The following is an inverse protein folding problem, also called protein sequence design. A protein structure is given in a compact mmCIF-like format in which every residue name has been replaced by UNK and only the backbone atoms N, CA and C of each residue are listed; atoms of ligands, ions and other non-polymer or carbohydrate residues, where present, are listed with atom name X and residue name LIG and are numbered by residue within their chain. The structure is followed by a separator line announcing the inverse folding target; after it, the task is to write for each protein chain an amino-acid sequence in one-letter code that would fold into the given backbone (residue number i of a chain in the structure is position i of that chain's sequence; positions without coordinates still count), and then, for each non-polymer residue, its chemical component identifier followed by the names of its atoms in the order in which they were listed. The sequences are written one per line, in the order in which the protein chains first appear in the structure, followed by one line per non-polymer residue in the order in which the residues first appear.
data_IF_420479898206
#
_entry.id   IF_420479898206
#
_cell.length_a   1.000
_cell.length_b   1.000
_cell.length_c   1.000
_cell.angle_alpha   90.00
_cell.angle_beta   90.00
_cell.angle_gamma   90.00
#
_symmetry.space_group_name_H-M   'P 1'
#
loop_
_entity.id
_entity.type
_entity.pdbx_description
1 polymer ?
#
# COMPACT_ATOMS: atom_id res chain seq x y z
N UNK A 1 -10.76 7.40 12.28
CA UNK A 1 -9.73 6.37 10.87
C UNK A 1 -10.79 5.66 10.74
N UNK A 2 -11.07 5.07 9.27
CA UNK A 2 -11.77 4.02 9.13
C UNK A 2 -11.37 2.55 9.12
N UNK A 3 -11.42 1.33 9.17
CA UNK A 3 -10.60 0.22 8.30
C UNK A 3 -10.93 -0.35 7.59
N UNK A 4 -9.80 -0.61 6.47
CA UNK A 4 -10.35 -1.41 5.15
C UNK A 4 -9.45 -2.01 4.85
N UNK A 5 -9.74 -3.45 4.28
CA UNK A 5 -8.81 -4.69 3.79
C UNK A 5 -8.48 -4.74 2.39
N UNK A 6 -7.04 -4.17 2.20
CA UNK A 6 -6.77 -4.88 1.00
C UNK A 6 -6.47 -6.12 0.62
N UNK A 7 -7.13 -6.89 -0.67
CA UNK A 7 -7.61 -8.08 -0.59
C UNK A 7 -6.65 -8.01 -2.48
N UNK A 8 -5.37 -8.81 -2.43
CA UNK A 8 -4.96 -8.61 -3.79
C UNK A 8 -5.59 -9.31 -4.94
N UNK A 9 -5.41 -9.52 -6.17
CA UNK A 9 -5.94 -10.41 -7.09
C UNK A 9 -6.89 -11.83 -6.75
N UNK A 10 -6.14 -12.48 -6.43
CA UNK A 10 -6.47 -13.75 -5.04
C UNK A 10 -7.53 -13.75 -4.66
N UNK A 11 -9.09 -14.25 -5.40
CA UNK A 11 -10.13 -14.27 -4.68
C UNK A 11 -10.26 -15.02 -3.35
N UNK A 12 -9.71 -16.06 -2.95
CA UNK A 12 -9.48 -17.26 -1.76
C UNK A 12 -9.01 -16.20 -0.77
N UNK A 13 -8.29 -14.69 -0.60
CA UNK A 13 -8.17 -13.93 0.77
C UNK A 13 -10.16 -13.89 0.79
N UNK A 14 -11.05 -13.40 -0.28
CA UNK A 14 -12.00 -13.34 0.64
C UNK A 14 -13.14 -14.29 1.49
N UNK A 15 -12.46 -15.55 1.11
CA UNK A 15 -13.17 -16.61 2.02
C UNK A 15 -11.98 -16.77 3.17
N UNK A 16 -10.74 -16.40 3.15
CA UNK A 16 -10.33 -16.43 4.13
C UNK A 16 -10.35 -15.49 5.25
N UNK A 17 -10.82 -14.31 4.72
CA UNK A 17 -11.37 -13.11 5.42
C UNK A 17 -12.26 -12.92 6.26
N UNK A 18 -13.93 -13.93 5.09
CA UNK A 18 -15.07 -14.22 5.68
C UNK A 18 -14.95 -15.33 6.97
N UNK A 19 -14.40 -16.15 6.58
CA UNK A 19 -13.77 -17.56 7.78
C UNK A 19 -13.06 -16.78 8.72
N UNK A 20 -12.66 -15.89 9.19
CA UNK A 20 -11.64 -15.28 10.34
C UNK A 20 -10.28 -15.40 10.10
N UNK A 21 -10.07 -16.30 9.25
CA UNK A 21 -8.47 -17.04 9.10
C UNK A 21 -7.50 -15.61 8.28
N UNK A 22 -8.09 -14.86 7.52
CA UNK A 22 -7.15 -14.08 7.41
C UNK A 22 -6.52 -12.84 8.28
N UNK A 23 -7.47 -12.81 9.54
CA UNK A 23 -7.30 -12.03 10.65
C UNK A 23 -7.05 -13.16 11.86
N UNK A 24 -6.47 -12.87 12.72
CA UNK A 24 -5.87 -12.96 14.43
C UNK A 24 -6.87 -13.38 14.79
N UNK A 25 -7.06 -14.48 15.07
CA UNK A 25 -7.82 -15.62 15.87
C UNK A 25 -7.39 -15.85 17.06
N UNK A 26 -6.58 -15.28 17.22
CA UNK A 26 -6.03 -15.08 18.97
C UNK A 26 -5.16 -15.92 19.19
N UNK A 27 -5.45 -17.03 20.25
CA UNK A 27 -5.21 -17.58 21.00
C UNK A 27 -4.39 -19.24 20.00
N UNK A 28 -5.48 -19.30 19.33
CA UNK A 28 -4.66 -20.14 17.85
C UNK A 28 -3.69 -19.53 16.91
N UNK A 29 -3.42 -17.94 16.54
CA UNK A 29 -2.36 -17.88 15.94
C UNK A 29 -1.14 -17.66 16.61
N UNK A 30 -1.20 -17.71 18.29
CA UNK A 30 0.35 -17.96 19.14
C UNK A 30 0.69 -18.98 19.00
N UNK A 31 -0.57 -19.96 19.12
CA UNK A 31 -0.19 -21.35 18.43
C UNK A 31 0.46 -21.89 17.68
N UNK A 32 -0.04 -21.33 16.37
CA UNK A 32 0.31 -21.46 15.23
C UNK A 32 1.87 -21.12 14.67
N UNK A 33 1.82 -19.93 15.28
CA UNK A 33 3.62 -19.43 15.29
C UNK A 33 4.26 -19.99 16.33
N UNK A 34 4.10 -20.04 17.37
CA UNK A 34 4.52 -21.06 18.17
C UNK A 34 4.87 -22.05 17.48
N UNK A 35 4.33 -22.95 17.01
CA UNK A 35 4.22 -24.48 16.62
C UNK A 35 5.39 -24.22 15.25
N UNK A 36 5.01 -22.99 14.45
CA UNK A 36 6.47 -23.16 13.14
C UNK A 36 7.62 -22.47 13.91
N UNK A 37 7.65 -21.54 14.53
CA UNK A 37 8.96 -21.32 15.47
C UNK A 37 9.48 -22.35 16.53
N UNK A 38 9.12 -23.12 16.94
CA UNK A 38 9.46 -24.86 17.93
C UNK A 38 9.90 -25.66 16.86
N UNK A 39 8.90 -25.82 15.37
CA UNK A 39 9.28 -27.43 14.79
C UNK A 39 9.85 -26.70 13.33
N UNK A 40 10.05 -25.33 13.23
CA UNK A 40 11.38 -25.13 12.00
C UNK A 40 12.22 -23.76 12.54
N UNK A 41 13.26 -24.11 13.33
CA UNK A 41 14.10 -23.08 13.79
C UNK A 41 15.01 -22.94 12.71
N UNK A 42 15.01 -21.96 12.21
CA UNK A 42 16.03 -21.50 10.80
C UNK A 42 15.46 -21.98 9.05
N UNK A 43 14.64 -22.83 9.25
CA UNK A 43 14.15 -23.32 8.12
C UNK A 43 12.96 -21.85 7.73
N UNK A 44 11.96 -21.04 8.43
CA UNK A 44 10.99 -20.12 8.10
C UNK A 44 12.18 -19.17 7.42
N UNK A 45 13.16 -18.94 7.95
CA UNK A 45 13.87 -18.09 7.43
C UNK A 45 14.40 -17.93 6.15
N UNK A 46 14.20 -19.12 5.31
CA UNK A 46 14.22 -19.86 3.90
C UNK A 46 13.72 -20.24 2.54
N UNK A 47 12.86 -20.60 3.33
CA UNK A 47 11.26 -21.49 2.78
C UNK A 47 9.97 -20.35 3.54
N UNK A 48 9.79 -19.64 3.98
CA UNK A 48 8.82 -19.20 4.43
C UNK A 48 8.55 -17.83 4.21
N UNK A 49 7.42 -17.38 3.69
CA UNK A 49 7.68 -15.34 3.01
C UNK A 49 7.50 -15.11 4.59
N UNK A 50 8.31 -13.83 4.72
CA UNK A 50 8.42 -12.74 6.18
C UNK A 50 7.27 -11.96 6.18
N UNK A 51 5.91 -12.32 5.21
CA UNK A 51 4.97 -11.34 5.61
C UNK A 51 3.91 -12.24 6.26
N UNK A 52 4.31 -13.50 6.72
CA UNK A 52 3.04 -14.01 7.61
C UNK A 52 3.33 -13.36 8.50
N UNK A 53 5.01 -13.49 9.33
CA UNK A 53 5.39 -12.87 10.87
C UNK A 53 5.33 -11.29 10.72
N UNK A 54 5.04 -10.45 9.46
CA UNK A 54 4.98 -9.05 9.36
C UNK A 54 3.01 -9.10 9.70
N UNK A 55 2.18 -9.96 9.11
CA UNK A 55 0.97 -9.77 9.00
C UNK A 55 0.67 -9.93 10.47
N UNK A 56 0.82 -10.81 11.39
CA UNK A 56 0.68 -11.39 12.69
C UNK A 56 0.98 -9.86 13.48
N UNK A 57 2.45 -9.16 13.70
CA UNK A 57 2.81 -8.41 14.26
C UNK A 57 1.96 -7.12 14.49
N UNK A 58 1.80 -6.64 12.74
CA UNK A 58 0.42 -6.23 12.37
C UNK A 58 -0.74 -6.00 12.89
N UNK A 59 -1.87 -7.26 13.18
CA UNK A 59 -2.58 -7.09 13.77
C UNK A 59 -3.00 -7.18 15.26
N UNK A 60 -1.50 -7.39 16.06
CA UNK A 60 -1.40 -7.19 17.17
C UNK A 60 -1.33 -5.93 17.58
N UNK A 61 -0.22 -5.19 16.81
CA UNK A 61 -0.31 -3.72 16.71
C UNK A 61 -1.26 -2.44 16.61
N UNK A 62 -2.44 -3.19 15.33
CA UNK A 62 -3.43 -2.40 14.91
C UNK A 62 -4.15 -2.96 16.43
N UNK A 63 -4.56 -3.78 17.03
CA UNK A 63 -5.18 -4.34 18.19
C UNK A 63 -5.07 -3.02 19.49
N UNK A 64 -3.47 -2.92 19.75
CA UNK A 64 -3.01 -2.46 20.62
C UNK A 64 -3.48 -0.91 20.38
N UNK A 65 -3.35 -0.48 19.23
CA UNK A 65 -3.40 1.10 18.84
C UNK A 65 -4.86 1.31 18.83
N UNK A 66 -6.03 0.68 18.23
CA UNK A 66 -7.20 0.79 18.02
C UNK A 66 -8.07 0.34 18.94
N UNK A 67 -7.34 -0.94 19.56
CA UNK A 67 -8.32 -1.54 20.53
C UNK A 67 -8.94 -3.04 19.65
N UNK A 68 -8.78 -3.95 20.58
CA UNK A 68 -9.30 -5.46 19.97
C UNK A 68 -10.50 -5.72 19.50
N UNK A 69 -11.54 -5.16 19.34
CA UNK A 69 -12.61 -4.80 18.33
C UNK A 69 -12.55 -4.25 17.25
N UNK A 70 -11.46 -4.04 16.67
CA UNK A 70 -11.34 -2.69 15.70
C UNK A 70 -11.39 -3.36 14.46
N UNK A 71 -11.00 -5.19 14.08
CA UNK A 71 -11.64 -6.08 13.19
C UNK A 71 -12.76 -5.98 13.08
N UNK A 72 -14.21 -6.10 14.11
CA UNK A 72 -15.30 -6.05 14.02
C UNK A 72 -15.41 -4.77 12.93
N UNK A 73 -15.05 -3.82 13.21
CA UNK A 73 -15.67 -2.59 12.03
C UNK A 73 -14.71 -2.58 10.95
N UNK A 74 -14.91 -3.57 10.00
CA UNK A 74 -14.44 -3.48 8.61
C UNK A 74 -15.42 -2.51 7.81
N UNK A 75 -14.96 -1.75 7.18
CA UNK A 75 -15.92 -0.72 6.65
C UNK A 75 -16.08 -0.61 5.33
N UNK A 76 -14.97 -1.53 4.77
CA UNK A 76 -14.61 -1.92 3.04
C UNK A 76 -13.45 -2.32 2.48
N UNK A 77 -13.55 -3.06 1.58
CA UNK A 77 -12.71 -3.98 0.43
C UNK A 77 -11.65 -3.19 -0.48
N UNK A 78 -10.88 -2.72 -0.30
CA UNK A 78 -10.19 -2.95 -1.61
C UNK A 78 -9.20 -3.91 -2.49
N UNK A 79 -9.53 -4.60 -3.82
CA UNK A 79 -9.80 -5.52 -4.47
C UNK A 79 -8.85 -4.81 -5.56
N UNK A 80 -7.64 -6.08 -5.76
CA UNK A 80 -6.82 -5.43 -7.14
C UNK A 80 -5.14 -5.28 -6.44
N UNK A 81 -4.16 -4.72 -7.43
CA UNK A 81 -2.92 -4.55 -7.25
C UNK A 81 -2.52 -3.39 -7.38
N UNK A 82 -1.92 -2.53 -6.69
CA UNK A 82 -1.06 -1.25 -7.17
C UNK A 82 -0.10 -1.05 -8.17
N UNK A 83 0.97 -1.73 -8.83
CA UNK A 83 1.96 -2.51 -8.92
C UNK A 83 1.69 -2.68 -10.05
N UNK A 84 1.60 -3.35 -11.46
CA UNK A 84 2.20 -4.21 -12.29
C UNK A 84 0.66 -4.35 -13.36
N UNK A 85 0.83 -3.70 -14.22
CA UNK A 85 -0.26 -4.12 -15.77
C UNK A 85 -1.04 -5.15 -15.51
N UNK A 86 0.03 -6.55 -15.76
CA UNK A 86 -0.52 -7.51 -15.88
C UNK A 86 -1.49 -8.58 -14.69
N UNK A 87 -1.00 -8.20 -13.59
CA UNK A 87 -2.31 -7.73 -12.33
C UNK A 87 -3.45 -7.04 -12.43
N UNK A 88 -3.76 -6.34 -13.39
CA UNK A 88 -4.93 -5.59 -14.08
C UNK A 88 -6.04 -6.46 -13.60
N UNK A 89 -7.05 -7.06 -13.12
CA UNK A 89 -8.45 -7.72 -13.00
C UNK A 89 -8.89 -7.51 -14.33
N UNK A 90 -9.10 -8.66 -14.76
CA UNK A 90 -9.90 -8.97 -15.80
C UNK A 90 -11.74 -8.78 -15.92
N UNK A 91 -12.41 -8.20 -16.42
CA UNK A 91 -13.54 -8.17 -16.08
C UNK A 91 -14.92 -9.36 -15.39
N UNK A 92 -14.15 -10.66 -15.59
CA UNK A 92 -14.75 -11.53 -15.02
C UNK A 92 -14.07 -11.62 -13.61
N UNK A 93 -13.06 -11.36 -12.99
CA UNK A 93 -12.14 -11.90 -11.61
C UNK A 93 -12.97 -10.50 -11.27
N UNK A 94 -13.42 -9.74 -11.99
CA UNK A 94 -14.33 -8.32 -10.77
C UNK A 94 -15.77 -8.57 -10.51
N UNK A 95 -16.12 -9.12 -11.21
CA UNK A 95 -17.28 -9.79 -11.70
C UNK A 95 -17.66 -10.72 -10.10
N UNK A 96 -16.70 -12.03 -10.14
CA UNK A 96 -16.67 -12.68 -8.77
C UNK A 96 -16.33 -12.10 -7.74
N UNK A 97 -15.62 -10.64 -7.52
CA UNK A 97 -14.97 -10.22 -6.38
C UNK A 97 -15.87 -9.34 -6.23
N UNK A 98 -16.83 -8.34 -6.76
CA UNK A 98 -18.23 -7.77 -6.09
C UNK A 98 -18.89 -9.31 -5.61
N UNK A 99 -19.22 -10.68 -6.40
CA UNK A 99 -19.77 -11.51 -5.99
C UNK A 99 -19.84 -11.69 -4.36
N UNK A 100 -18.27 -11.81 -4.14
CA UNK A 100 -17.67 -12.15 -3.08
C UNK A 100 -17.77 -11.21 -2.13
N UNK A 101 -17.69 -9.93 -2.45
CA UNK A 101 -17.98 -8.64 -1.54
C UNK A 101 -19.54 -8.63 -1.14
N UNK A 102 -20.48 -8.65 -2.11
CA UNK A 102 -21.73 -8.98 -1.54
C UNK A 102 -21.83 -9.68 -0.33
N UNK A 103 -21.19 -11.28 -0.40
CA UNK A 103 -21.21 -12.19 0.51
C UNK A 103 -20.55 -11.70 1.55
N UNK A 104 -19.29 -11.17 1.84
CA UNK A 104 -18.82 -10.74 3.15
C UNK A 104 -19.78 -9.28 3.43
N UNK A 105 -20.19 -8.69 2.33
CA UNK A 105 -21.35 -7.37 3.39
C UNK A 105 -22.27 -8.07 3.71
N UNK A 106 -23.07 -8.80 3.28
CA UNK A 106 -24.08 -9.95 4.39
C UNK A 106 -23.75 -10.62 5.49
N UNK A 107 -22.91 -11.38 5.26
CA UNK A 107 -21.91 -12.50 6.61
C UNK A 107 -21.37 -12.02 7.80
N UNK A 108 -20.75 -10.77 7.16
CA UNK A 108 -19.46 -9.72 8.29
C UNK A 108 -20.49 -8.62 9.29
N UNK A 109 -20.59 -9.17 10.52
CA UNK A 109 -21.24 -8.16 11.54
C UNK A 109 -21.97 -6.92 10.82
N UNK A 110 -23.09 -6.75 10.57
CA UNK A 110 -23.32 -5.23 9.82
C UNK A 110 -23.05 -4.43 10.85
N UNK A 111 -22.38 -2.92 10.59
CA UNK A 111 -22.04 -1.85 11.70
C UNK A 111 -22.13 -0.60 10.38
N UNK A 112 -22.15 -0.74 9.12
CA UNK A 112 -22.40 0.06 8.18
C UNK A 112 -22.65 -0.24 7.11
N UNK A 113 -23.38 -0.12 5.94
CA UNK A 113 -22.77 -0.45 4.50
C UNK A 113 -21.82 -0.23 3.91
N UNK A 114 -20.69 -0.87 3.67
CA UNK A 114 -19.51 -1.20 3.53
C UNK A 114 -19.36 -0.74 1.80
N UNK A 115 -17.98 -0.26 1.48
CA UNK A 115 -17.14 0.20 0.12
C UNK A 115 -16.47 -0.75 -0.64
N UNK A 116 -16.92 -0.74 -1.38
CA UNK A 116 -16.15 -1.54 -2.95
C UNK A 116 -15.18 -0.70 -3.26
N UNK A 117 -13.78 -1.17 -3.73
CA UNK A 117 -12.72 -0.09 -3.98
C UNK A 117 -11.94 -1.09 -4.70
N UNK A 118 -12.47 -0.69 -6.26
CA UNK A 118 -11.07 -1.42 -7.36
C UNK A 118 -9.91 -0.63 -7.46
N UNK A 119 -8.44 -1.54 -6.99
CA UNK A 119 -7.35 -0.91 -7.11
C UNK A 119 -6.79 -1.41 -8.14
N UNK A 120 -6.32 -0.38 -9.60
CA UNK A 120 -5.82 -0.31 -10.57
C UNK A 120 -4.08 -0.26 -10.55
N UNK A 121 -3.44 -0.87 -11.62
CA UNK A 121 -2.05 -0.96 -11.43
C UNK A 121 -2.06 0.20 -12.51
N UNK A 122 -0.89 0.66 -12.66
CA UNK A 122 -0.29 1.40 -13.94
C UNK A 122 -0.39 0.48 -15.17
N UNK A 123 -1.33 0.83 -16.30
CA UNK A 123 -1.05 -0.15 -17.20
C UNK A 123 -0.85 1.11 -18.60
N UNK A 124 -0.26 0.08 -19.57
CA UNK A 124 -0.06 0.31 -21.09
C UNK A 124 -1.38 0.36 -21.81
N UNK A 125 -1.30 0.41 -22.87
CA UNK A 125 -2.64 0.58 -23.78
C UNK A 125 -3.26 -0.78 -24.02
N UNK A 126 -2.43 -1.73 -24.18
CA UNK A 126 -2.97 -3.25 -24.45
C UNK A 126 -3.94 -3.77 -23.03
N UNK A 127 -3.34 -3.32 -21.72
CA UNK A 127 -3.99 -3.68 -20.71
C UNK A 127 -4.75 -2.35 -20.36
N UNK A 128 -5.26 -1.24 -20.69
CA UNK A 128 -6.06 -0.34 -20.76
C UNK A 128 -7.41 -0.82 -21.22
N UNK A 129 -7.30 -1.54 -22.10
CA UNK A 129 -8.58 -2.40 -22.92
C UNK A 129 -9.05 -2.74 -22.25
N UNK A 130 -8.27 -3.87 -21.74
CA UNK A 130 -8.89 -4.58 -20.70
C UNK A 130 -9.70 -4.31 -19.51
N UNK A 131 -9.10 -3.25 -18.85
CA UNK A 131 -9.30 -2.73 -17.58
C UNK A 131 -10.43 -1.91 -17.97
N UNK A 132 -10.63 -1.07 -19.40
CA UNK A 132 -11.99 -0.46 -19.37
C UNK A 132 -13.37 -1.36 -19.65
N UNK A 133 -13.39 -2.32 -20.23
CA UNK A 133 -14.52 -3.58 -19.84
C UNK A 133 -14.40 -3.82 -18.83
N UNK A 134 -13.58 -3.72 -17.40
CA UNK A 134 -13.91 -4.08 -15.75
C UNK A 134 -14.64 -2.90 -15.33
N UNK A 135 -14.26 -1.54 -15.39
CA UNK A 135 -14.76 -0.33 -15.09
C UNK A 135 -16.07 0.11 -16.11
N UNK A 136 -16.31 -0.28 -17.17
CA UNK A 136 -17.82 -0.09 -17.68
C UNK A 136 -18.56 -1.04 -17.22
N UNK A 137 -18.67 -2.09 -16.39
CA UNK A 137 -19.33 -2.67 -15.89
C UNK A 137 -19.59 -2.51 -14.79
N UNK A 138 -18.41 -1.77 -13.78
CA UNK A 138 -18.63 -1.10 -13.00
C UNK A 138 -19.81 -0.23 -12.39
N UNK A 139 -19.73 0.80 -13.50
CA UNK A 139 -20.39 2.11 -13.59
C UNK A 139 -21.21 2.06 -13.59
N UNK A 140 -21.71 0.54 -14.20
CA UNK A 140 -23.14 0.36 -14.65
C UNK A 140 -23.63 -0.31 -13.34
N UNK A 141 -23.05 -0.72 -12.58
CA UNK A 141 -23.58 -1.63 -10.90
C UNK A 141 -24.27 -0.26 -10.33
N UNK A 142 -25.46 -0.87 -10.32
CA UNK A 142 -26.58 -0.06 -8.94
C UNK A 142 -26.18 -0.97 -7.31
N UNK A 143 -25.15 -0.58 -7.05
CA UNK A 143 -24.83 -1.02 -5.13
C UNK A 143 -24.79 0.45 -4.22
N UNK A 144 -25.14 0.00 -3.16
CA UNK A 144 -25.51 1.51 -2.15
C UNK A 144 -24.74 2.47 -1.50
N UNK A 145 -23.47 1.89 -2.03
CA UNK A 145 -22.48 3.14 -2.18
C UNK A 145 -21.37 2.97 -3.31
N UNK A 146 -21.18 4.71 -3.71
CA UNK A 146 -20.50 4.38 -5.09
C UNK A 146 -19.47 4.08 -5.07
N UNK A 147 -19.48 2.84 -5.89
CA UNK A 147 -17.80 2.12 -6.36
C UNK A 147 -16.66 3.26 -6.47
N UNK A 148 -15.79 3.23 -5.78
CA UNK A 148 -14.29 3.89 -5.60
C UNK A 148 -13.09 3.02 -6.63
N UNK A 149 -12.67 3.72 -7.27
CA UNK A 149 -11.59 3.18 -8.16
C UNK A 149 -10.33 3.91 -7.32
N UNK A 150 -9.06 3.10 -7.39
CA UNK A 150 -7.64 3.85 -7.16
C UNK A 150 -6.93 3.69 -8.40
N UNK A 151 -6.64 4.94 -8.60
CA UNK A 151 -5.90 5.25 -9.82
C UNK A 151 -4.31 5.45 -9.60
N UNK A 152 -3.47 4.77 -10.41
CA UNK A 152 -1.93 4.39 -9.86
C UNK A 152 -1.45 4.64 -11.14
N UNK A 153 -2.08 5.13 -12.39
CA UNK A 153 -1.36 6.26 -13.53
C UNK A 153 -2.44 7.12 -14.11
N UNK A 154 -1.43 8.38 -14.61
CA UNK A 154 -2.74 9.46 -15.58
C UNK A 154 -3.51 9.05 -16.22
N UNK A 155 -3.24 7.84 -17.25
CA UNK A 155 -4.54 7.34 -18.26
C UNK A 155 -5.37 6.70 -17.67
N UNK A 156 -5.31 6.49 -16.71
CA UNK A 156 -6.32 5.88 -16.07
C UNK A 156 -7.39 6.80 -15.87
N UNK A 157 -6.89 7.83 -14.74
CA UNK A 157 -7.30 8.97 -14.04
C UNK A 157 -8.14 9.80 -15.47
N UNK A 158 -7.18 9.88 -16.42
CA UNK A 158 -8.39 10.28 -17.66
C UNK A 158 -9.17 9.58 -18.37
N UNK A 159 -8.76 8.36 -18.07
CA UNK A 159 -10.34 7.42 -18.64
C UNK A 159 -11.22 7.64 -18.00
N UNK A 160 -10.82 7.76 -16.70
CA UNK A 160 -12.04 7.60 -15.69
C UNK A 160 -12.79 9.46 -15.59
N UNK A 161 -11.93 9.86 -15.50
CA UNK A 161 -12.67 11.48 -15.73
C UNK A 161 -13.31 11.84 -16.25
N UNK A 162 -13.39 11.16 -17.65
CA UNK A 162 -13.82 11.42 -19.20
C UNK A 162 -15.21 10.68 -19.57
N UNK A 163 -15.35 9.20 -18.82
CA UNK A 163 -15.99 8.32 -19.57
C UNK A 163 -17.01 7.84 -18.94
N UNK A 164 -16.33 7.90 -17.29
CA UNK A 164 -17.33 7.45 -16.17
C UNK A 164 -17.70 8.19 -15.11
N UNK A 165 -19.08 8.39 -14.77
CA UNK A 165 -19.66 9.21 -14.07
C UNK A 165 -20.33 9.07 -12.29
N UNK A 166 -20.20 7.69 -12.32
CA UNK A 166 -20.64 6.40 -10.99
C UNK A 166 -19.51 6.40 -10.29
N UNK A 167 -17.95 6.15 -11.07
CA UNK A 167 -17.02 5.67 -10.55
C UNK A 167 -16.65 7.16 -9.62
N UNK A 168 -15.61 6.68 -8.09
CA UNK A 168 -15.04 7.94 -7.49
C UNK A 168 -13.85 7.31 -7.23
N UNK A 169 -12.80 8.70 -7.77
CA UNK A 169 -11.83 8.64 -7.99
C UNK A 169 -10.92 8.67 -6.87
N UNK A 170 -10.51 8.00 -6.12
CA UNK A 170 -9.04 7.60 -5.18
C UNK A 170 -7.49 7.89 -6.25
N UNK A 171 -6.68 8.69 -5.69
CA UNK A 171 -5.29 8.91 -6.23
C UNK A 171 -4.56 7.65 -5.59
N UNK A 172 -4.03 7.03 -5.99
CA UNK A 172 -3.32 6.00 -5.41
C UNK A 172 -1.59 6.11 -4.96
N UNK A 173 -0.65 5.47 -4.36
CA UNK A 173 0.17 5.30 -4.12
C UNK A 173 1.28 5.84 -4.63
N UNK A 174 0.96 5.08 -6.00
CA UNK A 174 2.22 5.32 -7.07
C UNK A 174 2.47 6.61 -7.61
N UNK A 175 1.31 7.47 -7.56
CA UNK A 175 1.28 8.90 -8.61
C UNK A 175 2.20 9.77 -6.99
N UNK A 176 1.57 9.80 -5.99
CA UNK A 176 2.45 10.30 -5.42
C UNK A 176 3.55 10.57 -4.97
N UNK A 177 4.12 11.57 -4.89
CA UNK A 177 5.53 11.26 -4.39
C UNK A 177 6.26 12.04 -3.30
N UNK A 178 6.06 10.32 -1.84
CA UNK A 178 6.94 11.04 -0.92
C UNK A 178 8.10 10.24 -1.27
N UNK A 179 9.18 10.55 -0.34
CA UNK A 179 10.47 9.76 -1.04
C UNK A 179 10.57 8.33 0.40
N UNK A 180 10.74 7.43 -0.49
CA UNK A 180 10.39 5.91 0.38
C UNK A 180 11.49 5.40 0.49
N UNK A 181 12.69 5.89 0.22
CA UNK A 181 14.31 5.44 0.69
C UNK A 181 14.76 4.39 1.53
N UNK A 182 14.72 3.32 1.85
CA UNK A 182 15.89 2.92 3.28
C UNK A 182 16.59 3.57 3.43
N UNK A 183 17.76 3.96 2.57
CA UNK A 183 18.72 4.92 2.69
C UNK A 183 18.96 5.97 4.17
N UNK A 184 17.74 6.49 3.62
CA UNK A 184 17.50 7.60 4.49
C UNK A 184 17.49 7.13 5.96
N UNK A 185 16.43 6.23 6.02
CA UNK A 185 16.35 5.80 7.50
C UNK A 185 16.79 4.65 8.18
N UNK A 186 18.42 4.68 7.47
CA UNK A 186 19.21 3.35 7.97
C UNK A 186 20.67 3.87 8.32
N UNK A 187 20.70 4.85 7.27
CA UNK A 187 21.97 5.86 7.16
C UNK A 187 22.02 7.01 7.70
N UNK A 188 20.54 7.37 8.27
CA UNK A 188 20.56 8.87 8.65
C UNK A 188 20.49 9.83 7.56
N UNK A 189 20.47 10.75 8.08
CA UNK A 189 20.62 12.20 7.52
C UNK A 189 22.25 12.77 7.14
N UNK A 190 23.00 11.97 7.45
CA UNK A 190 24.56 12.13 7.25
C UNK A 190 25.34 11.84 5.93
N UNK A 191 24.23 11.10 5.24
CA UNK A 191 24.43 10.17 3.95
C UNK A 191 24.51 11.38 2.68
N UNK A 192 24.40 12.91 3.11
CA UNK A 192 24.92 13.72 1.74
C UNK A 192 25.68 15.17 2.52
N UNK A 193 27.25 15.00 2.44
CA UNK A 193 27.50 15.95 2.39
C UNK A 193 27.11 16.99 1.35
N UNK A 194 26.85 18.24 1.52
CA UNK A 194 27.00 19.73 0.76
C UNK A 194 27.99 19.94 0.39
N UNK A 195 28.46 18.86 -0.61
CA UNK A 195 30.37 18.73 -0.56
C UNK A 195 31.18 20.27 -0.87
N UNK A 196 30.30 20.74 -1.83
CA UNK A 196 30.62 22.44 -2.25
C UNK A 196 29.97 23.07 -0.83
N UNK A 197 29.03 23.48 -0.49
CA UNK A 197 28.93 24.27 0.94
C UNK A 197 29.57 24.13 1.63
N UNK A 198 30.14 22.81 2.26
CA UNK A 198 31.30 23.20 3.36
C UNK A 198 32.58 23.01 3.09
N UNK A 199 32.57 23.14 1.43
CA UNK A 199 34.11 23.49 0.82
C UNK A 199 34.44 24.89 1.75
N UNK A 200 36.06 24.67 2.23
CA UNK A 200 36.46 25.86 3.01
C UNK A 200 35.86 26.49 4.34
N UNK A 201 34.60 26.02 5.17
CA UNK A 201 34.35 26.09 6.12
C UNK A 201 35.04 25.72 7.19
N UNK A 202 34.88 26.48 8.85
CA UNK A 202 35.59 25.76 9.93
C UNK A 202 34.66 24.52 10.50
N UNK A 203 35.38 24.15 11.64
CA UNK A 203 34.35 22.71 12.13
C UNK A 203 33.16 22.93 12.76
N UNK A 204 33.23 24.12 13.32
CA UNK A 204 31.92 24.71 13.58
C UNK A 204 31.14 24.86 12.56
N UNK A 205 31.43 25.87 11.92
CA UNK A 205 30.27 25.90 10.80
C UNK A 205 30.06 24.52 9.59
N UNK A 206 30.81 23.96 9.53
CA UNK A 206 30.51 22.55 9.31
C UNK A 206 29.18 21.74 10.10
N UNK A 207 29.47 22.13 11.32
CA UNK A 207 28.85 21.12 12.18
C UNK A 207 27.42 21.46 12.38
N UNK A 208 27.11 23.18 12.46
CA UNK A 208 25.78 24.42 12.57
C UNK A 208 25.09 23.85 10.61
N UNK A 209 25.84 23.81 9.71
CA UNK A 209 25.48 23.36 8.23
C UNK A 209 24.67 22.27 8.58
N UNK A 210 25.61 20.84 8.87
CA UNK A 210 24.69 19.84 9.14
C UNK A 210 23.89 19.62 9.85
N UNK A 211 23.94 20.61 10.57
CA UNK A 211 22.30 20.70 11.54
C UNK A 211 21.18 20.90 11.04
N UNK A 212 21.63 22.20 10.32
CA UNK A 212 20.32 22.29 9.39
C UNK A 212 20.24 21.91 8.55
N UNK A 213 20.67 21.28 7.48
CA UNK A 213 20.50 20.67 6.77
C UNK A 213 19.86 18.79 6.83
N UNK A 214 20.52 18.73 8.01
CA UNK A 214 19.36 17.75 8.26
C UNK A 214 17.92 17.94 8.82
N UNK A 215 17.52 18.90 9.77
CA UNK A 215 16.39 19.26 9.71
C UNK A 215 15.79 19.78 8.47
N UNK A 216 15.96 20.46 7.15
CA UNK A 216 15.52 20.59 5.78
C UNK A 216 15.05 18.98 5.25
N UNK A 217 16.32 18.09 5.43
CA UNK A 217 15.89 17.03 4.85
C UNK A 217 14.47 16.25 5.40
N UNK A 218 14.76 16.46 6.99
CA UNK A 218 13.81 16.20 7.86
C UNK A 218 12.59 16.61 7.51
N UNK A 219 12.24 17.83 7.03
CA UNK A 219 10.57 18.48 6.56
C UNK A 219 10.17 17.87 5.27
N UNK A 220 11.45 17.71 4.76
CA UNK A 220 11.37 17.06 3.88
C UNK A 220 10.81 16.25 3.48
N UNK A 221 11.28 14.65 3.65
CA UNK A 221 10.69 13.80 4.31
C UNK A 221 9.47 13.41 4.93
N UNK A 222 9.07 14.47 5.62
CA UNK A 222 7.75 14.57 6.38
C UNK A 222 6.92 15.10 5.62
N UNK A 223 7.13 15.26 4.26
CA UNK A 223 6.11 16.19 3.30
C UNK A 223 5.31 15.38 2.55
N UNK A 224 4.42 15.68 1.49
CA UNK A 224 3.70 15.32 0.77
C UNK A 224 3.38 16.11 0.01
N UNK A 225 2.76 15.51 -1.07
CA UNK A 225 2.36 17.05 -2.52
C UNK A 225 0.84 17.81 -1.89
N UNK A 226 0.66 16.52 -1.31
CA UNK A 226 -1.03 17.16 -0.66
C UNK A 226 -1.11 18.23 -0.13
N UNK A 227 0.30 18.73 0.53
CA UNK A 227 0.32 19.48 1.21
C UNK A 227 0.27 21.02 0.29
N UNK A 228 0.50 21.22 -0.75
CA UNK A 228 0.63 21.98 -1.45
C UNK A 228 -0.60 22.51 -2.41
N UNK A 229 -1.13 23.98 -2.13
CA UNK A 229 -2.27 24.41 -2.65
C UNK A 229 -2.76 23.75 -4.39
N UNK A 230 -1.17 24.12 -4.91
CA UNK A 230 -1.41 23.44 -6.36
C UNK A 230 -1.86 22.65 -6.73
N UNK A 231 -1.33 20.86 -5.97
CA UNK A 231 -1.36 19.95 -6.25
C UNK A 231 -3.10 19.20 -5.60
N UNK A 232 -3.78 20.03 -4.57
CA UNK A 232 -4.77 19.88 -4.50
C UNK A 232 -5.95 20.58 -5.31
N UNK A 233 -5.68 21.68 -5.99
CA UNK A 233 -6.22 22.48 -6.75
C UNK A 233 -6.47 21.39 -7.95
N UNK A 234 -5.47 20.51 -8.37
CA UNK A 234 -5.24 19.60 -9.45
C UNK A 234 -6.10 18.36 -9.21
N UNK A 235 -6.15 17.75 -8.00
CA UNK A 235 -6.97 17.10 -7.34
C UNK A 235 -8.22 17.49 -7.25
N UNK A 236 -8.65 18.68 -7.00
CA UNK A 236 -10.29 18.99 -7.40
C UNK A 236 -10.99 19.48 -8.86
N UNK A 237 -9.79 19.66 -9.38
CA UNK A 237 -9.96 19.74 -10.72
C UNK A 237 -10.31 18.35 -11.77
N UNK A 238 -9.99 17.04 -11.12
CA UNK A 238 -10.17 15.83 -11.64
C UNK A 238 -11.22 15.03 -10.53
N UNK A 239 -12.18 15.78 -9.61
CA UNK A 239 -12.88 15.14 -8.97
C UNK A 239 -12.44 14.11 -8.04
N UNK A 240 -10.80 14.16 -7.31
CA UNK A 240 -10.00 12.99 -6.70
C UNK A 240 -11.45 13.40 -5.18
N UNK A 241 -11.46 12.32 -4.45
CA UNK A 241 -12.48 12.32 -3.24
C UNK A 241 -11.16 11.76 -2.29
N UNK A 242 -9.80 11.16 -2.81
CA UNK A 242 -8.83 11.19 -1.55
C UNK A 242 -8.05 10.57 -2.17
N UNK A 243 -6.44 10.98 -1.48
CA UNK A 243 -5.28 10.14 -1.62
C UNK A 243 -4.59 9.41 -0.95
N UNK A 244 -3.95 8.32 -1.30
CA UNK A 244 -2.91 7.16 -0.87
C UNK A 244 -1.91 7.82 -0.46
N UNK A 245 -1.57 7.43 0.91
CA UNK A 245 0.13 7.37 1.49
C UNK A 245 0.02 6.24 1.91
N UNK A 246 1.64 5.77 2.08
CA UNK A 246 2.18 4.35 2.84
C UNK A 246 2.44 4.99 4.37
N UNK A 247 2.12 4.36 4.93
CA UNK A 247 2.58 4.35 6.43
C UNK A 247 3.99 4.44 6.44
N UNK A 248 4.71 5.11 6.99
CA UNK A 248 6.41 5.25 7.39
C UNK A 248 6.82 5.77 8.82
N UNK A 249 7.40 4.61 9.05
CA UNK A 249 7.87 5.12 11.02
C UNK A 249 8.70 6.08 10.93
N UNK A 250 8.75 7.03 12.19
CA UNK A 250 9.41 8.08 12.33
C UNK A 250 9.48 9.19 11.39
N UNK A 251 7.87 9.19 10.48
CA UNK A 251 7.22 10.57 10.08
C UNK A 251 6.31 10.91 10.50
N UNK A 252 6.25 11.78 11.91
CA UNK A 252 5.03 11.79 12.18
C UNK A 252 4.80 13.18 11.59
N UNK A 253 5.36 14.06 11.21
CA UNK A 253 4.60 15.47 10.28
C UNK A 253 4.29 14.81 9.18
N UNK A 254 4.35 14.03 8.53
CA UNK A 254 3.77 13.18 7.61
C UNK A 254 1.80 12.83 8.16
N UNK A 255 2.03 12.86 9.11
CA UNK A 255 0.17 12.31 9.49
C UNK A 255 -0.41 13.75 9.84
N UNK A 256 0.06 14.86 9.63
CA UNK A 256 -0.76 16.05 10.50
C UNK A 256 -1.70 16.56 9.21
N UNK A 257 -2.90 16.37 9.46
CA UNK A 257 -4.36 16.62 9.17
C UNK A 257 -4.32 17.93 8.29
N UNK A 258 -3.78 19.08 9.53
CA UNK A 258 -4.01 20.32 8.92
C UNK A 258 -2.90 21.09 7.90
N UNK A 259 -2.09 20.35 7.41
CA UNK A 259 -1.30 20.50 6.28
C UNK A 259 -1.97 19.99 5.00
N UNK A 260 -3.02 18.92 4.82
CA UNK A 260 -3.75 18.77 3.90
C UNK A 260 -4.80 19.39 4.28
N UNK A 261 -5.39 20.70 4.82
CA UNK A 261 -6.58 21.36 4.86
C UNK A 261 -7.66 20.47 4.51
N UNK A 262 -7.75 19.14 5.23
CA UNK A 262 -8.08 18.26 6.23
C UNK A 262 -8.93 17.45 4.73
N UNK A 263 -7.96 17.25 3.93
CA UNK A 263 -8.09 16.28 2.38
C UNK A 263 -7.96 14.81 3.11
N UNK A 264 -9.16 13.99 2.52
CA UNK A 264 -9.47 12.49 2.92
C UNK A 264 -8.26 12.07 2.58
N UNK A 265 -7.33 10.83 3.53
CA UNK A 265 -5.83 10.05 3.36
C UNK A 265 -6.49 8.98 3.25
N UNK A 266 -6.08 7.74 2.61
CA UNK A 266 -6.31 6.40 3.11
C UNK A 266 -4.31 5.98 3.00
N UNK A 267 -4.39 5.55 4.33
CA UNK A 267 -3.33 5.20 5.10
C UNK A 267 -2.80 3.64 5.13
N UNK A 268 -2.36 3.18 3.51
CA UNK A 268 -1.34 1.80 3.47
C UNK A 268 -0.52 1.33 4.54
N UNK A 269 -0.71 0.22 4.98
CA UNK A 269 -0.34 -0.80 6.20
C UNK A 269 -0.17 -1.80 6.29
N UNK A 270 1.08 -2.80 6.57
CA UNK A 270 2.11 -2.44 6.76
C UNK A 270 3.02 -2.00 6.08
N UNK A 271 2.59 -2.60 4.34
CA UNK A 271 3.48 -2.47 3.42
C UNK A 271 4.07 -0.97 2.73
N UNK A 272 5.34 -0.26 3.39
CA UNK A 272 5.52 0.73 2.50
C UNK A 272 6.21 0.07 1.34
N UNK A 273 5.61 0.82 -0.42
CA UNK A 273 6.04 0.42 -1.65
C UNK A 273 7.86 1.28 -1.29
N UNK A 274 8.73 0.44 -1.70
CA UNK A 274 9.91 1.30 -2.15
C UNK A 274 9.95 1.87 -3.38
N UNK A 275 10.15 0.79 -4.70
CA UNK A 275 10.47 1.27 -5.95
C UNK A 275 9.13 -0.10 -6.90
N UNK A 276 8.78 0.81 -7.95
CA UNK A 276 7.87 -0.07 -9.06
C UNK A 276 8.97 0.14 -10.55
N UNK A 277 8.95 -1.18 -10.92
CA UNK A 277 9.65 -1.13 -12.35
C UNK A 277 9.09 -1.99 -13.52
N UNK A 278 9.58 -1.85 -14.79
CA UNK A 278 8.99 -2.65 -15.80
C UNK A 278 10.26 -3.71 -15.80
N UNK A 279 11.27 -3.90 -15.39
CA UNK A 279 11.77 -5.42 -14.45
C UNK A 279 11.01 -6.05 -13.69
N UNK A 280 10.82 -7.45 -13.50
CA UNK A 280 10.50 -8.24 -12.57
C UNK A 280 10.89 -9.60 -12.03
N UNK A 281 12.10 -9.41 -11.28
CA UNK A 281 12.53 -10.62 -10.72
C UNK A 281 11.91 -11.84 -10.12
N UNK A 282 10.93 -11.38 -9.35
CA UNK A 282 9.85 -12.77 -9.56
C UNK A 282 9.41 -13.52 -10.84
N UNK A 283 9.07 -13.09 -11.78
CA UNK A 283 9.20 -13.73 -13.17
C UNK A 283 10.17 -14.06 -13.49
N UNK A 284 11.36 -13.65 -13.08
CA UNK A 284 13.34 -14.11 -13.72
C UNK A 284 13.43 -15.01 -12.82
N UNK A 285 12.67 -15.88 -12.08
CA UNK A 285 12.56 -17.42 -11.72
C UNK A 285 12.65 -18.20 -13.13
N UNK A 286 11.38 -17.99 -14.04
CA UNK A 286 10.86 -18.72 -14.48
C UNK A 286 11.43 -18.06 -16.03
N UNK A 287 11.65 -17.02 -16.09
CA UNK A 287 11.98 -16.41 -17.30
C UNK A 287 12.83 -15.43 -17.24
N UNK A 288 14.69 -15.68 -16.69
CA UNK A 288 15.83 -14.77 -16.52
C UNK A 288 15.52 -13.53 -17.82
N UNK A 289 15.44 -13.47 -18.73
CA UNK A 289 15.22 -12.29 -19.61
C UNK A 289 14.32 -10.93 -18.77
N UNK A 290 13.08 -11.83 -17.98
CA UNK A 290 12.61 -10.16 -17.49
C UNK A 290 12.61 -9.86 -16.30
N UNK A 291 14.16 -10.55 -15.72
CA UNK A 291 15.11 -9.58 -14.94
C UNK A 291 15.63 -8.27 -15.74
N UNK A 292 16.16 -8.83 -16.66
CA UNK A 292 17.28 -8.05 -17.22
C UNK A 292 16.21 -7.04 -18.04
N UNK A 293 15.68 -7.56 -18.98
CA UNK A 293 14.88 -6.96 -20.42
C UNK A 293 13.05 -6.59 -19.82
N UNK A 294 12.82 -5.57 -20.35
CA UNK A 294 11.28 -5.17 -20.54
C UNK A 294 11.03 -6.23 -21.78
N UNK A 295 10.25 -7.04 -21.57
CA UNK A 295 9.32 -7.70 -22.32
C UNK A 295 7.76 -7.46 -22.46
N UNK A 296 6.93 -7.78 -23.67
CA UNK A 296 5.86 -7.61 -24.04
C UNK A 296 5.30 -8.34 -24.32
N UNK A 297 5.72 -9.71 -23.95
CA UNK A 297 5.38 -10.93 -23.88
C UNK A 297 4.42 -10.86 -22.83
N UNK A 298 3.24 -12.19 -23.27
CA UNK A 298 1.94 -12.45 -21.75
C UNK A 298 3.14 -12.62 -20.32
N UNK A 299 2.65 -11.63 -19.37
CA UNK A 299 3.06 -12.40 -18.00
C UNK A 299 2.62 -13.42 -17.56
N UNK A 300 3.37 -14.31 -17.18
CA UNK A 300 2.33 -15.75 -16.33
C UNK A 300 2.43 -15.41 -14.74
N UNK A 301 1.91 -14.10 -14.49
CA UNK A 301 1.89 -14.13 -12.89
C UNK A 301 2.44 -14.58 -11.90
N UNK A 302 4.17 -14.74 -12.60
CA UNK A 302 4.60 -16.00 -11.11
C UNK A 302 4.84 -15.53 -9.84
N UNK A 303 4.67 -13.88 -9.77
CA UNK A 303 4.03 -13.60 -8.08
C UNK A 303 3.29 -13.91 -7.58
N UNK A 304 1.96 -14.96 -8.01
CA UNK A 304 0.98 -15.14 -7.37
C UNK A 304 1.79 -16.87 -6.60
N UNK A 305 2.91 -16.88 -7.10
CA UNK A 305 3.46 -18.55 -6.48
C UNK A 305 4.69 -18.58 -5.76
N UNK A 306 4.93 -17.32 -6.11
CA UNK A 306 6.77 -16.56 -6.09
C UNK A 306 6.63 -15.49 -4.85
N UNK A 307 7.49 -15.15 -4.05
CA UNK A 307 8.10 -14.30 -3.86
C UNK A 307 9.65 -13.99 -2.96
N UNK A 308 10.12 -13.19 -3.39
CA UNK A 308 11.84 -12.46 -3.28
C UNK A 308 12.06 -11.65 -1.77
N UNK A 309 12.63 -12.58 -0.87
CA UNK A 309 12.76 -11.22 0.61
C UNK A 309 14.70 -11.27 0.50
N UNK A 310 14.92 -10.08 0.80
CA UNK A 310 16.04 -9.97 1.25
C UNK A 310 16.83 -9.97 2.12
N UNK A 311 17.65 -10.38 2.40
CA UNK A 311 18.42 -11.07 4.27
C UNK A 311 19.02 -9.71 4.05
N UNK A 312 18.36 -8.56 4.63
CA UNK A 312 19.93 -7.44 5.06
C UNK A 312 19.94 -7.23 6.03
N UNK A 313 21.21 -7.40 6.87
CA UNK A 313 21.32 -7.73 8.28
C UNK A 313 21.06 -6.43 9.18
N UNK A 314 21.52 -4.70 7.95
CA UNK A 314 21.59 -3.66 8.94
C UNK A 314 20.21 -3.03 8.93
N UNK A 315 19.27 -3.78 8.57
CA UNK A 315 18.03 -2.67 9.02
C UNK A 315 16.62 -3.63 9.03
N UNK A 316 15.92 -3.06 10.39
CA UNK A 316 14.83 -3.20 11.34
C UNK A 316 13.83 -3.58 10.90
N UNK A 317 13.73 -4.06 9.47
CA UNK A 317 12.44 -4.22 8.44
C UNK A 317 12.50 -5.21 7.78
N UNK A 318 11.62 -5.69 7.12
CA UNK A 318 11.47 -7.29 6.10
C UNK A 318 11.33 -6.21 4.74
N UNK A 319 12.17 -6.36 3.78
CA UNK A 319 12.41 -5.78 2.26
C UNK A 319 11.77 -6.80 1.61
N UNK A 320 10.84 -7.31 0.94
CA UNK A 320 9.87 -8.03 0.27
C UNK A 320 9.74 -7.29 -1.20
N UNK A 321 10.03 -7.83 -2.67
CA UNK A 321 9.48 -8.32 -3.72
C UNK A 321 8.35 -9.04 -4.25
N UNK A 322 7.59 -8.49 -4.72
CA UNK A 322 6.48 -9.27 -5.21
C UNK A 322 5.76 -8.71 -6.55
N UNK A 323 6.47 -9.34 -7.83
CA UNK A 323 6.21 -9.09 -9.09
C UNK A 323 7.24 -8.40 -9.31
N UNK A 324 6.78 -6.99 -10.41
CA UNK A 324 7.91 -6.03 -10.33
C UNK A 324 8.22 -4.40 -9.18
N UNK A 325 7.70 -5.04 -7.65
CA UNK A 325 8.30 -4.14 -6.84
C UNK A 325 7.94 -4.53 -5.41
N UNK A 326 8.93 -4.08 -5.24
CA UNK A 326 9.68 -3.93 -3.54
C UNK A 326 8.82 -3.31 -2.66
N UNK A 327 8.68 -3.77 -1.39
CA UNK A 327 8.37 -3.19 -0.37
C UNK A 327 8.37 -3.51 0.86
N UNK A 328 8.72 -2.31 1.63
CA UNK A 328 9.26 -2.61 2.90
C UNK A 328 8.32 -2.78 4.04
N UNK A 329 8.42 -3.35 5.59
CA UNK A 329 7.79 -3.26 6.41
C UNK A 329 7.49 -2.69 7.41
N UNK A 330 6.21 -1.70 7.61
CA UNK A 330 6.25 -0.32 8.15
C UNK A 330 5.09 -0.98 9.47
N UNK A 331 5.88 -1.25 10.82
CA UNK A 331 4.99 -2.07 11.98
C UNK A 331 4.22 -0.82 12.61
N UNK A 332 5.25 -0.44 13.61
CA UNK A 332 5.32 0.48 14.75
C UNK A 332 3.91 1.74 14.80
N UNK A 333 3.21 1.65 14.72
CA UNK A 333 1.70 2.52 14.82
C UNK A 333 2.25 4.23 15.80
N UNK A 334 3.37 3.87 16.82
CA UNK A 334 3.16 5.14 17.39
C UNK A 334 3.51 6.33 16.87
N UNK A 335 4.20 6.38 15.75
CA UNK A 335 4.04 7.40 14.81
C UNK A 335 2.90 8.37 14.09
N UNK A 336 2.06 7.93 14.15
CA UNK A 336 0.78 7.81 13.60
C UNK A 336 0.08 9.18 15.07
N UNK A 337 0.06 10.70 14.77
CA UNK A 337 -0.45 11.54 15.53
C UNK A 337 -2.08 11.20 16.25
N UNK A 338 -2.46 11.52 17.03
CA UNK A 338 -4.18 11.96 17.84
C UNK A 338 -4.76 12.27 16.47
N UNK A 339 -4.81 13.28 16.17
CA UNK A 339 -5.65 14.07 15.47
C UNK A 339 -5.51 13.13 13.98
N UNK A 340 -4.78 12.67 12.98
CA UNK A 340 -4.87 11.56 12.36
C UNK A 340 -5.63 10.43 12.23
N UNK A 341 -5.43 9.91 13.63
CA UNK A 341 -6.36 8.89 13.83
C UNK A 341 -7.42 9.07 14.39
N UNK A 342 -8.03 9.59 15.35
CA UNK A 342 -9.54 10.54 15.05
C UNK A 342 -10.36 11.26 14.41
N UNK A 343 -9.61 11.40 13.05
CA UNK A 343 -10.18 11.81 12.02
C UNK A 343 -11.01 10.95 10.95
N UNK A 344 -12.12 10.87 11.01
CA UNK A 344 -13.29 9.48 10.53
C UNK A 344 -12.71 9.66 8.79
N UNK A 345 -12.48 10.38 8.38
CA UNK A 345 -11.90 10.95 7.07
C UNK A 345 -11.19 10.21 6.62
N UNK A 346 -10.17 9.79 7.39
CA UNK A 346 -8.98 9.14 7.30
C UNK A 346 -9.19 7.54 7.38
N UNK A 347 -8.74 6.82 6.28
CA UNK A 347 -8.92 5.87 6.33
C UNK A 347 -7.08 4.56 6.71
N UNK A 348 -7.22 3.69 7.24
CA UNK A 348 -6.17 2.77 7.78
C UNK A 348 -6.85 1.61 6.33
N UNK A 349 -5.99 1.56 5.69
CA UNK A 349 -5.98 0.24 4.14
C UNK A 349 -5.28 -0.65 5.16
N UNK A 350 -5.48 -1.70 5.31
CA UNK A 350 -4.66 -2.87 6.06
C UNK A 350 -4.43 -4.13 5.18
N UNK A 351 -3.04 -3.99 4.39
CA UNK A 351 -2.64 -5.49 3.41
C UNK A 351 -1.94 -6.31 4.30
N UNK A 352 -2.98 -7.52 4.76
CA UNK A 352 -2.36 -8.50 5.53
C UNK A 352 -0.95 -9.35 4.90
N UNK A 353 -1.12 -9.23 3.31
CA UNK A 353 0.06 -9.49 2.58
C UNK A 353 0.32 -8.37 1.57
N UNK A 354 1.35 -8.55 0.89
CA UNK A 354 1.90 -7.30 -0.22
C UNK A 354 1.03 -7.86 -1.31
N UNK A 355 0.05 -6.89 -1.85
CA UNK A 355 -0.93 -7.30 -3.04
C UNK A 355 -0.70 -7.37 -4.23
N UNK A 356 -0.68 -8.96 -4.75
CA UNK A 356 -0.48 -9.03 -6.15
C UNK A 356 -1.82 -10.10 -6.53
#
# INVERSE_FOLDING_TARGET
MELFIHLGTNLEYFDLLVNGKLLSQGKNDRELANFFMQNFPGELAENISPQYEVNFIAIREIKRKFGQDYFNKISGIYYGSDNCEYLAPLKSEIEKAIEYFKKFDKNFPPHKIRTFTLVTPYVGDKMMERLEEGLDYLNNLKIKNPIEVVVNDFGVLNLISKKYTNLKIIFGRLIHKILKTPLVDTFGYEAHPAGELIKNKTEQEKLALREQIVKWQMRFYNSAEVSLPVYRNFLKKFSVSRITLDFMEKREDLFDNSRFSNFPVDLYYPWALVFTGRLCDTSAIENPMRGFYAVDDICPRTCNRYDIFYKIKTVGYNLIQRGNSAYRSEINLDFLKKDFIENPENRLIFAPFVTV
#
